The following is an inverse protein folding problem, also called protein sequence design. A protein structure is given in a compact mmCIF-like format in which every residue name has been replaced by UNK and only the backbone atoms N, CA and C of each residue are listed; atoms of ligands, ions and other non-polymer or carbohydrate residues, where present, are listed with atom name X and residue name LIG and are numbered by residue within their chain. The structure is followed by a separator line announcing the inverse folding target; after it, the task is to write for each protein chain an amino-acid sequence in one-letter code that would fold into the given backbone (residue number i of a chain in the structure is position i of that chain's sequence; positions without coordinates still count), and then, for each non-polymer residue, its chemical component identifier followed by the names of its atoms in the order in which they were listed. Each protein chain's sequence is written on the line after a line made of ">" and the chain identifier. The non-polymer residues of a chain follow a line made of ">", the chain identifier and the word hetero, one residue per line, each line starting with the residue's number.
data_IF_818180646206
#
_entry.id   IF_818180646206
#
_cell.length_a   1.000
_cell.length_b   1.000
_cell.length_c   1.000
_cell.angle_alpha   90.00
_cell.angle_beta   90.00
_cell.angle_gamma   90.00
#
_symmetry.space_group_name_H-M   'P 1'
#
loop_
_entity.id
_entity.type
_entity.pdbx_description
1 polymer ?
#
# COMPACT_ATOMS: atom_id res chain seq x y z
N UNK A 1 -10.11 25.25 14.37
CA UNK A 1 -10.03 24.41 15.05
C UNK A 1 -9.17 24.29 16.92
N UNK A 2 -9.40 24.95 17.60
CA UNK A 2 -8.63 24.80 18.79
C UNK A 2 -8.72 23.68 19.27
N UNK A 3 -7.21 23.03 19.67
CA UNK A 3 -7.23 21.92 20.66
C UNK A 3 -7.81 22.44 21.70
N UNK A 4 -8.92 21.69 22.34
CA UNK A 4 -9.26 21.74 23.53
C UNK A 4 -8.31 21.57 24.57
N UNK A 5 -7.74 22.74 25.70
CA UNK A 5 -6.90 23.13 26.21
C UNK A 5 -6.32 22.25 27.58
N UNK A 6 -7.09 20.59 27.09
CA UNK A 6 -7.25 19.53 28.43
C UNK A 6 -7.50 18.15 27.63
N UNK A 7 -6.63 17.60 26.31
CA UNK A 7 -6.46 16.66 26.53
C UNK A 7 -5.64 15.50 27.67
N UNK A 8 -6.65 14.94 28.12
CA UNK A 8 -6.37 13.71 29.25
C UNK A 8 -5.22 12.91 28.62
N UNK A 9 -4.43 12.29 29.18
CA UNK A 9 -3.47 11.20 29.23
C UNK A 9 -3.74 10.03 27.86
N UNK A 10 -5.84 9.51 28.66
CA UNK A 10 -6.43 8.64 28.16
C UNK A 10 -6.87 9.12 26.59
N UNK A 11 -7.20 10.26 26.62
CA UNK A 11 -7.90 10.72 25.50
C UNK A 11 -6.68 10.53 24.15
N UNK A 12 -5.33 11.50 24.25
CA UNK A 12 -4.32 10.99 23.63
C UNK A 12 -3.99 9.35 23.35
N UNK A 13 -3.69 8.47 24.30
CA UNK A 13 -3.83 7.24 24.27
C UNK A 13 -5.17 6.50 23.11
N UNK A 14 -6.15 6.78 23.18
CA UNK A 14 -6.73 6.88 22.26
C UNK A 14 -7.10 6.90 20.71
N UNK A 15 -6.52 8.44 20.73
CA UNK A 15 -6.68 8.59 19.43
C UNK A 15 -5.36 8.23 18.69
N UNK A 16 -4.18 7.85 19.26
CA UNK A 16 -3.22 7.17 18.96
C UNK A 16 -3.08 5.70 18.53
N UNK A 17 -4.16 5.09 19.43
CA UNK A 17 -4.73 3.81 19.12
C UNK A 17 -5.51 4.03 17.56
N UNK A 18 -6.20 4.79 17.70
CA UNK A 18 -7.26 5.01 16.67
C UNK A 18 -6.08 5.04 15.43
N UNK A 19 -5.18 6.01 15.25
CA UNK A 19 -4.40 6.09 14.23
C UNK A 19 -3.60 4.85 13.63
N UNK A 20 -2.80 4.15 14.97
CA UNK A 20 -2.60 3.01 14.51
C UNK A 20 -3.22 1.95 14.39
N UNK A 21 -4.48 1.56 14.32
CA UNK A 21 -5.29 0.71 14.27
C UNK A 21 -5.49 1.00 12.40
N UNK A 22 -6.14 2.18 12.62
CA UNK A 22 -6.17 2.31 10.87
C UNK A 22 -5.26 2.32 9.77
N UNK A 23 -3.99 3.08 10.25
CA UNK A 23 -2.64 2.25 9.76
C UNK A 23 -2.30 0.94 9.26
N UNK A 24 -2.49 -0.04 10.10
CA UNK A 24 -2.82 -1.38 10.33
C UNK A 24 -3.63 -1.71 9.17
N UNK A 25 -5.06 -1.14 9.35
CA UNK A 25 -5.97 -1.67 9.31
C UNK A 25 -5.77 -1.27 6.69
N UNK A 26 -5.29 -0.27 6.72
CA UNK A 26 -4.91 0.29 5.99
C UNK A 26 -4.26 -0.93 4.79
N UNK A 27 -2.87 -1.76 5.57
CA UNK A 27 -2.20 -2.57 4.53
C UNK A 27 -3.13 -3.55 4.34
N UNK A 28 -3.97 -4.03 5.04
CA UNK A 28 -5.28 -5.08 4.22
C UNK A 28 -6.39 -4.57 3.43
N UNK A 29 -6.37 -3.23 3.80
CA UNK A 29 -7.68 -2.59 2.74
C UNK A 29 -6.69 -2.29 1.25
N UNK A 30 -5.52 -2.42 1.14
CA UNK A 30 -4.43 -1.95 0.40
C UNK A 30 -4.54 -3.15 -0.74
N UNK A 31 -3.80 -4.34 -0.08
CA UNK A 31 -3.68 -5.61 -0.72
C UNK A 31 -4.93 -6.14 -0.74
N UNK A 32 -6.07 -5.96 -0.22
CA UNK A 32 -7.66 -6.10 -0.91
C UNK A 32 -7.69 -5.42 -2.38
N UNK A 33 -7.92 -3.99 -2.07
CA UNK A 33 -7.88 -3.45 -3.06
C UNK A 33 -7.01 -3.59 -4.50
N UNK A 34 -5.97 -3.52 -3.94
CA UNK A 34 -4.51 -4.25 -5.13
C UNK A 34 -5.48 -5.34 -5.95
N UNK A 35 -5.33 -6.78 -4.84
CA UNK A 35 -6.18 -8.12 -5.66
C UNK A 35 -7.21 -8.11 -6.11
N UNK A 36 -8.09 -7.28 -5.52
CA UNK A 36 -9.79 -7.91 -6.22
C UNK A 36 -9.81 -7.12 -7.35
N UNK A 37 -9.74 -5.43 -6.82
CA UNK A 37 -9.86 -4.45 -7.67
C UNK A 37 -8.87 -4.11 -8.82
N UNK A 38 -8.00 -3.50 -8.13
CA UNK A 38 -6.77 -3.12 -9.58
C UNK A 38 -6.13 -4.24 -10.46
N UNK A 39 -6.13 -5.41 -9.94
CA UNK A 39 -5.87 -6.94 -10.58
C UNK A 39 -7.51 -7.62 -11.03
N UNK A 40 -8.37 -6.58 -10.92
CA UNK A 40 -9.72 -7.06 -11.28
C UNK A 40 -10.30 -5.87 -12.19
N UNK A 41 -11.45 -5.16 -12.20
CA UNK A 41 -12.13 -4.40 -13.11
C UNK A 41 -11.25 -2.59 -13.47
N UNK A 42 -10.40 -2.50 -12.20
CA UNK A 42 -9.10 -1.38 -12.46
C UNK A 42 -8.42 -1.84 -13.37
N UNK A 43 -8.01 -3.02 -13.42
CA UNK A 43 -6.38 -3.43 -14.20
C UNK A 43 -6.40 -2.26 -15.79
N UNK A 44 -7.09 -1.73 -16.25
CA UNK A 44 -7.04 -0.68 -17.18
C UNK A 44 -6.08 0.29 -16.57
N UNK A 45 -5.93 0.75 -14.89
CA UNK A 45 -5.18 1.95 -15.09
C UNK A 45 -3.79 1.13 -14.60
N UNK A 46 -3.99 -0.34 -13.84
CA UNK A 46 -2.85 -0.68 -13.05
C UNK A 46 -2.23 -1.32 -13.93
N UNK A 47 -2.18 -1.92 -14.74
CA UNK A 47 -1.63 -2.33 -16.10
C UNK A 47 -0.22 -1.52 -16.64
N UNK A 48 -0.58 0.24 -16.12
CA UNK A 48 0.40 1.29 -16.65
C UNK A 48 2.15 0.63 -15.54
N UNK A 49 1.41 0.09 -14.51
CA UNK A 49 2.43 0.16 -13.23
C UNK A 49 2.99 -1.28 -13.83
N UNK A 50 2.30 -2.23 -14.62
CA UNK A 50 3.15 -3.50 -14.53
C UNK A 50 3.75 -3.44 -15.98
N UNK A 51 3.76 -2.59 -16.67
CA UNK A 51 3.79 -2.24 -18.03
C UNK A 51 5.61 -0.78 -17.99
N UNK A 52 6.41 -1.05 -17.97
CA UNK A 52 7.59 -0.11 -17.63
C UNK A 52 7.24 1.01 -19.02
N UNK A 53 6.95 2.26 -18.40
CA UNK A 53 6.78 3.24 -19.27
C UNK A 53 7.99 4.34 -18.94
N UNK A 54 7.95 5.37 -20.29
CA UNK A 54 9.09 6.56 -19.81
C UNK A 54 8.66 7.28 -19.13
N UNK A 55 7.30 7.56 -18.74
CA UNK A 55 6.59 8.61 -17.74
C UNK A 55 7.04 7.83 -16.43
N UNK A 56 7.31 9.45 -15.55
CA UNK A 56 7.54 9.02 -13.93
C UNK A 56 5.75 8.73 -13.41
N UNK A 57 4.94 9.63 -13.99
CA UNK A 57 3.55 9.66 -14.00
C UNK A 57 2.82 8.66 -14.51
N UNK A 58 2.05 7.81 -13.87
CA UNK A 58 1.52 6.59 -14.39
C UNK A 58 -0.02 6.65 -14.41
N UNK A 59 -1.01 6.27 -15.13
CA UNK A 59 -2.43 6.13 -14.98
C UNK A 59 -2.86 5.24 -13.58
N UNK A 60 -1.76 4.53 -13.02
CA UNK A 60 -1.84 4.00 -11.41
C UNK A 60 -1.63 4.99 -10.40
N UNK A 61 -1.48 5.70 -10.69
CA UNK A 61 -1.45 6.92 -9.37
C UNK A 61 -2.33 7.50 -9.27
N UNK A 62 -3.48 7.28 -10.07
CA UNK A 62 -5.14 7.78 -9.88
C UNK A 62 -5.43 6.94 -8.63
N UNK A 63 -5.15 5.73 -8.38
CA UNK A 63 -5.28 5.29 -6.83
C UNK A 63 -5.22 5.68 -5.51
N UNK A 64 -3.99 5.70 -5.73
CA UNK A 64 -3.19 6.93 -4.47
C UNK A 64 -4.29 8.48 -4.51
N UNK A 65 -4.13 8.96 -5.84
CA UNK A 65 -5.46 10.61 -5.65
C UNK A 65 -6.41 9.73 -5.29
N UNK A 66 -7.41 8.80 -5.37
CA UNK A 66 -8.60 8.34 -4.65
C UNK A 66 -8.44 8.19 -3.34
N UNK A 67 -7.37 7.56 -2.92
CA UNK A 67 -7.09 7.21 -1.43
C UNK A 67 -6.96 8.80 -0.99
N UNK A 68 -6.14 8.96 -1.08
CA UNK A 68 -6.00 10.84 -0.35
C UNK A 68 -7.15 11.35 -0.56
N UNK A 69 -8.05 11.74 -1.66
CA UNK A 69 -9.20 12.29 -1.58
C UNK A 69 -9.84 11.46 -0.18
N UNK A 70 -10.13 10.20 -0.13
CA UNK A 70 -10.99 9.82 0.93
C UNK A 70 -10.57 10.25 2.13
N UNK A 71 -9.12 10.12 2.45
CA UNK A 71 -8.48 11.00 3.71
C UNK A 71 -9.00 11.96 3.74
N UNK A 72 -9.19 12.57 2.96
CA UNK A 72 -9.46 14.21 2.99
C UNK A 72 -11.11 14.48 3.25
N UNK A 73 -11.81 14.35 2.69
CA UNK A 73 -13.24 13.51 3.05
C UNK A 73 -13.27 13.38 4.49
N UNK A 74 -12.30 12.38 4.93
CA UNK A 74 -12.83 11.65 6.50
C UNK A 74 -12.49 12.83 7.23
N UNK A 75 -10.99 13.86 7.27
CA UNK A 75 -10.45 15.00 7.94
C UNK A 75 -11.52 15.57 7.97
N UNK A 76 -13.00 15.98 6.76
CA UNK A 76 -13.54 17.11 6.88
C UNK A 76 -14.73 16.84 7.91
N UNK A 77 -14.96 15.36 7.73
CA UNK A 77 -16.24 14.85 8.18
C UNK A 77 -16.30 14.55 9.77
N UNK A 78 -14.90 14.50 10.16
CA UNK A 78 -14.36 14.89 11.88
C UNK A 78 -14.21 15.44 12.17
N UNK A 79 -14.41 17.28 11.49
CA UNK A 79 -14.54 18.12 12.51
C UNK A 79 -15.54 18.48 13.33
N UNK A 80 -15.83 17.50 13.86
CA UNK A 80 -17.00 17.94 15.02
C UNK A 80 -17.42 16.57 15.21
N UNK A 81 -19.06 16.08 15.37
CA UNK A 81 -19.19 14.78 16.05
C UNK A 81 -18.48 13.08 15.45
N UNK A 82 -18.28 13.57 14.71
CA UNK A 82 -17.74 12.08 14.41
C UNK A 82 -16.09 12.38 13.89
N UNK A 83 -15.22 12.86 14.99
CA UNK A 83 -13.63 13.39 15.44
C UNK A 83 -13.52 11.91 15.43
N UNK A 84 -13.80 10.52 15.87
CA UNK A 84 -12.64 9.64 15.13
C UNK A 84 -12.31 9.36 13.70
N UNK A 85 -12.98 9.75 12.77
CA UNK A 85 -12.72 10.06 11.10
C UNK A 85 -11.80 10.69 10.99
N UNK A 86 -11.30 11.46 11.67
CA UNK A 86 -10.55 12.69 11.74
C UNK A 86 -9.02 11.51 12.00
N UNK A 87 -9.08 10.88 13.21
CA UNK A 87 -7.48 10.37 13.85
C UNK A 87 -7.74 8.91 12.54
N UNK A 88 -8.49 8.59 12.26
CA UNK A 88 -8.75 7.17 10.89
C UNK A 88 -8.07 7.82 9.50
N UNK A 89 -8.40 9.35 8.98
CA UNK A 89 -7.71 10.22 8.27
C UNK A 89 -6.03 9.96 8.57
N UNK A 90 -5.47 10.43 9.43
CA UNK A 90 -4.59 10.39 10.23
C UNK A 90 -3.56 9.33 10.03
N UNK A 91 -4.46 8.11 10.80
CA UNK A 91 -3.86 6.94 10.24
C UNK A 91 -3.86 6.42 8.45
N UNK A 92 -4.34 6.98 7.58
CA UNK A 92 -4.53 6.43 6.44
C UNK A 92 -3.59 7.27 5.75
N UNK A 93 -2.90 8.80 6.08
CA UNK A 93 -2.41 9.27 5.68
C UNK A 93 -0.91 8.71 6.15
N UNK A 94 -0.22 8.56 7.45
CA UNK A 94 0.36 7.78 8.00
C UNK A 94 1.07 6.52 7.05
N UNK A 95 -0.11 5.90 6.54
CA UNK A 95 -0.02 4.15 5.72
C UNK A 95 0.24 5.27 4.09
N UNK A 96 -0.29 5.99 3.97
CA UNK A 96 0.65 6.60 2.56
C UNK A 96 1.51 7.16 2.45
N UNK A 97 2.25 7.59 3.39
CA UNK A 97 3.47 8.25 3.80
C UNK A 97 4.43 7.12 3.27
N UNK A 98 3.98 6.02 3.98
CA UNK A 98 4.58 4.85 4.18
C UNK A 98 5.22 3.76 2.50
N UNK A 99 3.59 4.02 2.60
CA UNK A 99 3.43 3.50 0.81
C UNK A 99 4.36 3.98 0.23
N UNK A 100 4.20 5.43 -0.09
CA UNK A 100 5.21 6.05 -0.83
C UNK A 100 6.50 6.16 -1.18
N UNK A 101 6.99 5.78 0.38
CA UNK A 101 8.83 5.57 0.49
C UNK A 101 8.83 4.40 0.42
N UNK A 102 8.32 3.33 0.79
CA UNK A 102 8.65 1.74 0.44
C UNK A 102 8.35 1.32 -1.19
N UNK A 103 7.19 1.83 -1.33
CA UNK A 103 6.53 1.29 -3.01
C UNK A 103 7.54 2.23 -3.74
N UNK A 104 7.45 3.36 -3.82
CA UNK A 104 7.94 3.99 -5.39
C UNK A 104 9.12 4.83 -4.56
N UNK A 105 9.67 5.17 -3.46
CA UNK A 105 10.96 5.36 -3.26
C UNK A 105 11.92 4.06 -3.28
N UNK A 106 11.49 3.08 -2.80
CA UNK A 106 12.36 1.88 -2.49
C UNK A 106 12.38 1.07 -3.53
N UNK A 107 11.21 0.04 -3.63
CA UNK A 107 10.93 -0.09 -4.51
C UNK A 107 11.10 0.13 -6.26
N UNK A 108 10.58 1.19 -6.56
CA UNK A 108 10.07 1.47 -7.88
C UNK A 108 11.16 2.21 -8.32
N UNK A 109 11.88 3.33 -7.44
CA UNK A 109 13.36 3.95 -7.45
C UNK A 109 12.58 5.02 -8.11
N UNK A 110 11.28 5.74 -8.22
CA UNK A 110 10.81 7.12 -8.85
C UNK A 110 11.52 8.04 -8.27
N UNK A 111 12.08 7.98 -7.00
CA UNK A 111 12.55 8.84 -5.95
C UNK A 111 14.51 8.68 -6.31
N UNK A 112 15.17 10.05 -6.04
CA UNK A 112 16.53 9.43 -6.09
C UNK A 112 17.19 9.53 -4.89
N UNK A 113 16.81 7.97 -4.16
CA UNK A 113 17.08 7.43 -3.17
C UNK A 113 18.28 6.37 -3.37
N UNK A 114 19.29 6.66 -2.91
CA UNK A 114 20.74 6.42 -3.16
C UNK A 114 20.84 5.20 -1.94
N UNK A 115 19.90 5.15 -0.52
CA UNK A 115 19.62 4.21 0.05
C UNK A 115 19.29 2.59 -0.51
N UNK A 116 20.08 1.59 0.10
CA UNK A 116 20.31 0.33 -0.41
C UNK A 116 19.18 -0.31 0.82
N UNK A 117 18.33 -1.32 1.34
CA UNK A 117 18.18 -2.30 2.22
C UNK A 117 19.07 -3.01 2.59
N UNK A 118 19.94 -3.51 3.12
CA UNK A 118 20.70 -4.92 4.20
C UNK A 118 20.21 -6.01 3.52
N UNK A 119 21.17 -6.53 2.66
CA UNK A 119 20.33 -8.40 1.66
C UNK A 119 20.14 -8.78 2.84
N UNK A 120 18.61 -9.89 2.78
CA UNK A 120 18.34 -10.44 4.49
C UNK A 120 17.18 -10.00 5.05
N UNK A 121 17.46 -8.66 5.03
CA UNK A 121 16.55 -7.51 5.80
C UNK A 121 14.75 -7.53 5.68
N UNK A 122 14.30 -7.19 6.38
CA UNK A 122 13.10 -7.12 6.22
C UNK A 122 12.27 -5.99 4.72
N UNK A 123 13.03 -4.99 4.62
CA UNK A 123 13.02 -3.95 3.69
C UNK A 123 13.54 -4.90 2.12
N UNK A 124 14.65 -5.47 2.42
CA UNK A 124 15.17 -6.32 1.13
C UNK A 124 14.19 -7.43 0.45
N UNK A 125 13.26 -8.33 1.46
CA UNK A 125 12.04 -9.28 1.45
C UNK A 125 11.26 -8.11 0.71
N UNK A 126 10.87 -7.38 1.08
CA UNK A 126 9.33 -6.26 0.47
C UNK A 126 9.77 -6.13 -0.75
N UNK A 127 11.25 -5.55 -1.14
CA UNK A 127 11.25 -5.30 -2.73
C UNK A 127 11.33 -6.66 -3.31
N UNK A 128 11.89 -7.41 -2.70
CA UNK A 128 11.89 -8.96 -3.55
C UNK A 128 10.50 -9.61 -3.89
N UNK A 129 9.66 -9.51 -2.70
CA UNK A 129 8.62 -9.93 -2.82
C UNK A 129 7.37 -9.31 -4.16
N UNK A 130 7.60 -7.65 -3.85
CA UNK A 130 6.88 -6.53 -4.90
C UNK A 130 7.55 -7.01 -6.13
N UNK A 131 8.81 -7.05 -6.54
CA UNK A 131 9.66 -7.76 -7.92
C UNK A 131 8.65 -8.95 -8.56
N UNK A 132 8.46 -9.84 -7.73
CA UNK A 132 7.93 -10.74 -7.66
C UNK A 132 6.66 -10.72 -8.49
N UNK A 133 6.00 -9.69 -8.06
CA UNK A 133 4.72 -9.47 -8.57
C UNK A 133 4.66 -8.71 -9.79
N UNK A 134 5.78 -8.02 -10.09
CA UNK A 134 5.82 -7.45 -11.34
C UNK A 134 6.59 -8.08 -12.57
N UNK A 135 6.86 -9.94 -11.94
CA UNK A 135 7.23 -10.57 -12.79
C UNK A 135 6.26 -11.35 -13.38
N UNK A 136 5.04 -10.78 -13.10
CA UNK A 136 3.74 -10.69 -14.31
C UNK A 136 3.16 -9.73 -14.45
N UNK A 137 3.16 -9.37 -15.81
CA UNK A 137 2.13 -8.77 -16.61
C UNK A 137 1.57 -8.35 -16.84
N UNK A 138 0.12 -9.29 -16.62
CA UNK A 138 -1.09 -9.98 -17.16
C UNK A 138 -1.51 -9.32 -16.00
N UNK A 139 -2.95 -9.77 -16.32
CA UNK A 139 -4.10 -9.33 -14.91
C UNK A 139 -3.97 -10.57 -13.72
N UNK A 140 -4.16 -11.36 -14.28
CA UNK A 140 -3.59 -12.65 -13.97
C UNK A 140 -2.87 -13.34 -13.37
N UNK A 141 -2.26 -14.10 -12.26
CA UNK A 141 -1.14 -15.27 -11.89
C UNK A 141 -0.24 -14.79 -10.95
N UNK A 142 -0.12 -13.08 -10.62
CA UNK A 142 0.28 -12.39 -10.30
C UNK A 142 0.56 -12.77 -8.49
N UNK A 143 1.27 -12.43 -7.42
CA UNK A 143 1.70 -13.14 -6.31
C UNK A 143 2.11 -11.82 -5.54
N UNK A 144 1.86 -12.11 -3.97
CA UNK A 144 2.08 -11.00 -3.41
C UNK A 144 1.25 -9.46 -3.52
N UNK A 145 0.39 -9.28 -2.77
CA UNK A 145 0.07 -7.79 -3.11
C UNK A 145 -0.38 -6.92 -1.76
N UNK A 146 0.06 -7.43 -1.46
CA UNK A 146 0.63 -6.23 0.28
C UNK A 146 2.14 -5.82 -0.31
N UNK A 147 1.80 -4.17 0.59
CA UNK A 147 2.96 -3.40 0.54
C UNK A 147 4.23 -2.84 1.29
N UNK A 148 3.20 -3.10 2.54
CA UNK A 148 4.41 -3.01 3.79
C UNK A 148 4.59 -4.53 4.59
N UNK A 149 3.51 -5.36 4.00
CA UNK A 149 3.83 -6.89 4.74
C UNK A 149 3.68 -8.00 3.80
N UNK A 150 5.00 -8.36 3.40
CA UNK A 150 4.82 -9.73 1.94
C UNK A 150 5.18 -10.89 2.59
N UNK A 151 4.89 -11.85 1.70
CA UNK A 151 5.37 -13.38 2.31
C UNK A 151 7.00 -13.68 1.70
N UNK A 152 7.50 -14.49 2.46
CA UNK A 152 8.73 -15.24 1.91
C UNK A 152 8.75 -15.42 0.59
N UNK A 153 9.86 -14.32 0.05
CA UNK A 153 10.31 -14.58 -1.06
C UNK A 153 10.85 -16.02 -2.23
N UNK A 154 11.21 -16.64 -1.27
CA UNK A 154 11.58 -17.99 -1.94
C UNK A 154 10.34 -19.25 -1.92
N UNK A 155 9.19 -19.03 -1.16
CA UNK A 155 7.88 -19.34 -1.27
C UNK A 155 6.70 -18.86 -2.31
N UNK A 156 7.02 -17.19 -2.69
CA UNK A 156 6.56 -16.33 -3.72
C UNK A 156 6.96 -17.23 -4.78
N UNK A 157 7.94 -17.28 -5.08
CA UNK A 157 8.87 -17.53 -6.34
C UNK A 157 8.34 -18.83 -6.28
N UNK A 158 8.95 -19.79 -5.98
CA UNK A 158 8.14 -21.01 -6.20
C UNK A 158 6.92 -21.23 -6.14
N UNK A 159 5.71 -20.18 -5.85
CA UNK A 159 4.00 -20.67 -6.06
C UNK A 159 4.41 -19.61 -7.69
N UNK A 160 5.23 -18.92 -8.15
CA UNK A 160 5.09 -18.32 -9.36
C UNK A 160 5.62 -19.36 -10.37
N UNK A 161 6.59 -20.17 -9.99
CA UNK A 161 7.10 -21.65 -11.15
C UNK A 161 6.03 -22.44 -11.32
N UNK A 162 5.21 -22.34 -10.24
CA UNK A 162 4.51 -23.78 -10.43
C UNK A 162 2.79 -22.91 -11.55
N UNK A 163 2.61 -21.94 -11.09
CA UNK A 163 1.77 -21.43 -12.15
C UNK A 163 2.18 -21.01 -13.40
N UNK A 164 3.50 -20.65 -13.64
CA UNK A 164 3.94 -20.64 -15.15
C UNK A 164 4.21 -22.34 -15.58
N UNK A 165 3.91 -23.09 -15.02
CA UNK A 165 4.40 -24.40 -15.47
C UNK A 165 2.71 -25.27 -15.79
N UNK A 166 1.18 -24.61 -15.05
CA UNK A 166 -0.20 -24.85 -14.94
C UNK A 166 -0.20 -26.25 -13.84
N UNK A 167 0.69 -26.12 -13.11
CA UNK A 167 0.77 -26.85 -11.68
C UNK A 167 -0.12 -26.39 -10.94
N UNK A 168 -0.97 -25.21 -10.54
CA UNK A 168 -1.92 -24.51 -9.97
C UNK A 168 -2.55 -23.64 -10.41
N UNK A 169 -3.94 -23.87 -10.44
CA UNK A 169 -5.02 -23.15 -10.95
C UNK A 169 -5.07 -21.63 -10.26
N UNK A 170 -5.09 -20.67 -11.25
CA UNK A 170 -5.86 -19.26 -10.40
C UNK A 170 -6.73 -19.28 -9.89
N UNK A 171 -6.23 -18.32 -8.26
CA UNK A 171 -6.87 -17.88 -6.98
C UNK A 171 -8.50 -17.40 -7.15
#
# INVERSE_FOLDING_TARGET
>A
MLLPSHLDAGDLGLRALIVLASAIAMEGVAALVHRLWMHGPGWGWHRSHHEPGASRIERNDAYAVLFAAFAVLLFVLGQGPWWPLYWMAMGMTLYGLLYGLVHDGLVHRRWPLRWQPRPGGYLARLVQAHRLHHAVRSRDGAVSFGFLVAGDPARLAARLRARRHGREAPP
#
